data_IF_169446675776
#
_entry.id   IF_169446675776
#
_cell.length_a   1.000
_cell.length_b   1.000
_cell.length_c   1.000
_cell.angle_alpha   90.00
_cell.angle_beta   90.00
_cell.angle_gamma   90.00
#
_symmetry.space_group_name_H-M   'P 1'
#
loop_
_entity.id
_entity.type
_entity.pdbx_description
1 polymer ?
#
# COMPACT_ATOMS: atom_id res chain seq x y z
N UNK A 1 15.59 -20.95 -17.09
CA UNK A 1 14.83 -19.95 -17.45
C UNK A 1 13.66 -20.06 -16.82
N UNK A 2 12.47 -20.98 -17.21
CA UNK A 2 11.46 -21.09 -16.91
C UNK A 2 11.41 -21.34 -15.16
N UNK A 3 11.86 -21.70 -14.64
CA UNK A 3 12.34 -21.45 -13.08
C UNK A 3 12.60 -19.95 -12.70
N UNK A 4 12.83 -18.92 -13.13
CA UNK A 4 13.01 -17.55 -12.54
C UNK A 4 11.71 -17.03 -13.52
N UNK A 5 10.99 -17.20 -13.78
CA UNK A 5 9.69 -16.81 -14.65
C UNK A 5 8.37 -17.08 -13.86
N UNK A 6 8.15 -18.45 -13.55
CA UNK A 6 7.12 -19.06 -13.27
C UNK A 6 6.68 -18.64 -11.87
N UNK A 7 7.46 -18.36 -10.28
CA UNK A 7 7.25 -17.49 -9.47
C UNK A 7 6.82 -15.88 -9.37
N UNK A 8 7.17 -15.53 -10.46
CA UNK A 8 7.13 -13.22 -10.81
C UNK A 8 5.61 -13.89 -11.49
N UNK A 9 5.52 -14.54 -12.69
CA UNK A 9 4.27 -14.97 -13.05
C UNK A 9 3.06 -15.47 -12.04
N UNK A 10 3.34 -16.35 -11.55
CA UNK A 10 1.61 -16.27 -10.33
C UNK A 10 1.84 -15.26 -9.14
N UNK A 11 2.86 -14.44 -8.47
CA UNK A 11 2.76 -13.61 -7.94
C UNK A 11 1.97 -12.26 -8.34
N UNK A 12 2.29 -12.11 -9.59
CA UNK A 12 1.80 -10.96 -10.59
C UNK A 12 0.04 -11.32 -10.79
N UNK A 13 -0.33 -12.49 -11.10
CA UNK A 13 -1.46 -12.86 -10.96
C UNK A 13 -1.98 -12.45 -9.56
N UNK A 14 -1.77 -13.47 -8.76
CA UNK A 14 -2.10 -13.13 -6.95
C UNK A 14 -2.40 -11.63 -6.54
N UNK A 15 -1.57 -10.94 -6.96
CA UNK A 15 -1.61 -9.35 -7.10
C UNK A 15 -2.88 -8.93 -7.70
N UNK A 16 -2.82 -9.20 -8.86
CA UNK A 16 -3.94 -8.56 -10.01
C UNK A 16 -5.33 -8.65 -9.19
N UNK A 17 -5.34 -10.30 -9.10
CA UNK A 17 -6.84 -10.60 -8.08
C UNK A 17 -7.29 -9.98 -7.27
N UNK A 18 -6.52 -9.51 -6.38
CA UNK A 18 -6.40 -8.33 -5.00
C UNK A 18 -6.75 -6.98 -5.51
N UNK A 19 -5.69 -6.64 -6.35
CA UNK A 19 -5.45 -5.07 -6.50
C UNK A 19 -6.67 -4.77 -7.20
N UNK A 20 -7.41 -5.55 -8.30
CA UNK A 20 -8.51 -5.12 -9.33
C UNK A 20 -9.81 -5.28 -8.34
N UNK A 21 -10.46 -6.03 -7.69
CA UNK A 21 -11.51 -5.21 -6.83
C UNK A 21 -10.96 -4.21 -5.85
N UNK A 22 -10.22 -4.08 -5.07
CA UNK A 22 -9.82 -3.37 -4.64
C UNK A 22 -9.60 -1.78 -5.07
N UNK A 23 -9.37 -1.86 -5.75
CA UNK A 23 -8.97 -0.24 -7.16
C UNK A 23 -10.46 0.03 -7.52
N UNK A 24 -11.32 -1.06 -7.65
CA UNK A 24 -12.83 -0.67 -8.13
C UNK A 24 -13.44 0.20 -7.19
N UNK A 25 -13.39 -0.63 -5.66
CA UNK A 25 -14.00 0.25 -4.70
C UNK A 25 -13.18 1.99 -4.53
N UNK A 26 -11.89 1.78 -4.33
CA UNK A 26 -10.93 2.85 -4.45
C UNK A 26 -11.61 3.75 -5.24
N UNK A 27 -11.66 3.67 -6.63
CA UNK A 27 -12.33 4.39 -7.58
C UNK A 27 -13.50 4.94 -7.16
N UNK A 28 -14.17 4.41 -6.64
CA UNK A 28 -16.05 4.45 -6.35
C UNK A 28 -16.29 5.18 -5.31
N UNK A 29 -14.99 5.04 -4.54
CA UNK A 29 -15.12 6.39 -3.08
C UNK A 29 -14.19 7.42 -3.43
N UNK A 30 -14.28 7.89 -4.75
CA UNK A 30 -13.07 8.97 -5.07
C UNK A 30 -11.88 9.29 -4.22
N UNK A 31 -11.09 8.13 -3.87
CA UNK A 31 -10.01 8.48 -3.31
C UNK A 31 -8.90 8.16 -4.30
N UNK A 32 -8.71 8.64 -5.46
CA UNK A 32 -8.03 8.44 -6.66
C UNK A 32 -6.77 8.76 -6.54
N UNK A 33 -6.29 9.41 -5.08
CA UNK A 33 -4.60 9.54 -5.44
C UNK A 33 -4.08 8.54 -3.71
N UNK A 34 -5.19 7.38 -3.27
CA UNK A 34 -4.81 6.75 -2.24
C UNK A 34 -3.95 5.42 -2.74
N UNK A 35 -3.98 5.04 -3.52
CA UNK A 35 -2.70 4.17 -4.48
C UNK A 35 -1.60 4.85 -3.96
N UNK A 36 -1.23 6.22 -4.78
CA UNK A 36 -0.06 6.84 -4.69
C UNK A 36 0.64 7.16 -3.14
N UNK A 37 -0.11 7.60 -2.46
CA UNK A 37 0.09 7.55 -1.13
C UNK A 37 0.28 6.37 -0.79
N UNK A 38 0.45 5.29 -0.61
CA UNK A 38 0.82 3.76 0.08
C UNK A 38 1.70 3.60 -0.67
N UNK A 39 1.91 3.71 -2.10
CA UNK A 39 3.62 3.25 -2.74
C UNK A 39 4.25 4.42 -2.26
N UNK A 40 4.04 5.80 -2.16
CA UNK A 40 5.22 6.70 -1.33
C UNK A 40 5.50 6.31 0.53
N UNK A 41 4.48 5.86 1.01
CA UNK A 41 4.33 5.28 2.08
C UNK A 41 5.29 3.91 2.35
N UNK A 42 5.15 2.98 1.62
CA UNK A 42 5.86 1.70 1.16
C UNK A 42 7.73 2.05 1.52
N UNK A 43 8.20 2.57 0.79
CA UNK A 43 9.07 4.19 -0.11
C UNK A 43 9.66 4.38 1.04
N UNK A 44 9.26 5.05 1.94
CA UNK A 44 9.26 5.55 3.41
C UNK A 44 9.75 4.99 4.01
N UNK A 45 8.67 3.48 4.21
CA UNK A 45 8.94 2.95 5.07
C UNK A 45 9.59 1.95 4.82
N UNK A 46 10.42 1.40 3.78
CA UNK A 46 12.07 0.95 3.11
C UNK A 46 12.89 1.72 3.43
N UNK A 47 12.91 2.88 3.71
CA UNK A 47 14.02 4.13 3.78
C UNK A 47 14.03 3.63 5.64
N UNK A 48 12.96 3.79 6.34
CA UNK A 48 13.34 3.50 8.39
C UNK A 48 13.56 2.51 8.19
N UNK A 49 13.27 1.30 7.65
CA UNK A 49 13.68 -0.38 7.65
C UNK A 49 15.20 -0.14 7.65
N UNK A 50 16.00 0.22 6.39
CA UNK A 50 17.45 -0.13 6.28
C UNK A 50 18.02 1.17 7.39
N UNK A 51 17.35 2.58 7.37
CA UNK A 51 18.46 3.29 8.31
C UNK A 51 18.13 2.53 10.02
N UNK A 52 17.27 1.54 10.47
CA UNK A 52 17.18 1.20 11.29
C UNK A 52 17.63 -0.49 11.82
N UNK A 53 18.33 -0.72 10.52
CA UNK A 53 18.81 -2.35 10.51
C UNK A 53 18.10 -3.35 10.93
N UNK A 54 16.67 -2.74 10.57
CA UNK A 54 15.33 -3.70 11.06
C UNK A 54 14.71 -4.10 9.58
N UNK A 55 14.46 -5.64 9.36
CA UNK A 55 14.14 -5.78 8.28
C UNK A 55 13.33 -5.19 7.89
N UNK A 56 13.55 -4.79 6.48
CA UNK A 56 12.19 -3.58 5.55
C UNK A 56 10.59 -4.30 5.59
N UNK A 57 10.64 -5.49 5.45
CA UNK A 57 8.94 -6.54 5.22
C UNK A 57 8.22 -5.48 6.32
N UNK A 58 8.90 -5.22 7.68
CA UNK A 58 8.48 -5.29 8.58
C UNK A 58 8.02 -3.79 8.62
N UNK A 59 9.03 -3.15 8.44
CA UNK A 59 9.50 -1.52 8.25
C UNK A 59 8.05 -1.04 7.58
N UNK A 60 7.91 -1.31 6.21
CA UNK A 60 7.08 -0.82 5.33
C UNK A 60 5.76 -1.78 5.84
N UNK A 61 5.13 -2.60 6.54
CA UNK A 61 3.88 -2.68 7.02
C UNK A 61 3.75 -1.55 8.33
N UNK A 62 4.42 -1.84 9.27
CA UNK A 62 4.56 -0.39 9.97
C UNK A 62 4.14 0.93 10.00
N UNK A 63 4.97 1.60 9.07
CA UNK A 63 4.91 3.23 8.43
C UNK A 63 3.42 2.88 7.48
N UNK A 64 2.91 2.06 6.41
CA UNK A 64 2.16 1.95 5.85
C UNK A 64 0.89 2.34 6.78
N UNK A 65 0.47 1.22 7.82
CA UNK A 65 0.03 1.26 8.91
C UNK A 65 -0.08 2.35 9.54
N UNK A 66 0.94 3.07 9.72
CA UNK A 66 0.76 4.45 10.67
C UNK A 66 0.73 5.30 9.74
N UNK A 67 0.72 5.53 8.60
CA UNK A 67 0.28 6.54 7.30
C UNK A 67 -1.03 6.20 7.34
N UNK A 68 -1.92 5.51 6.83
CA UNK A 68 -2.95 4.48 6.58
C UNK A 68 -3.84 5.11 8.11
N UNK A 69 -3.54 4.99 9.25
CA UNK A 69 -3.93 5.27 10.30
C UNK A 69 -4.02 7.08 10.31
N UNK A 70 -3.08 7.30 10.17
CA UNK A 70 -2.80 9.04 10.48
C UNK A 70 -4.31 9.62 9.32
N UNK A 71 -4.30 8.91 8.23
CA UNK A 71 -5.44 9.67 7.57
C UNK A 71 -6.54 9.52 7.23
N UNK A 72 -7.00 8.54 8.29
CA UNK A 72 -8.48 7.80 8.87
C UNK A 72 -8.66 8.69 9.96
N UNK A 73 -7.38 8.90 10.86
CA UNK A 73 -7.94 9.89 11.79
C UNK A 73 -8.13 11.39 11.01
N UNK A 74 -7.37 11.33 10.73
CA UNK A 74 -7.55 13.19 9.89
C UNK A 74 -8.52 13.37 8.69
N UNK A 75 -9.48 12.51 7.88
CA UNK A 75 -10.57 12.20 7.41
C UNK A 75 -12.08 12.17 8.57
N UNK A 76 -11.37 11.79 9.73
CA UNK A 76 -12.83 12.66 10.85
C UNK A 76 -12.65 14.03 10.98
N UNK A 77 -11.59 14.59 10.47
CA UNK A 77 -11.49 16.61 11.02
C UNK A 77 -12.77 17.02 9.65
N UNK A 78 -13.87 17.29 9.24
CA UNK A 78 -14.23 17.75 8.07
C UNK A 78 -14.02 19.01 7.74
N UNK A 79 -12.58 19.24 7.90
CA UNK A 79 -12.41 20.82 7.49
C UNK A 79 -11.41 20.58 5.83
N UNK A 80 -11.02 19.55 5.60
CA UNK A 80 -10.21 19.22 4.64
C UNK A 80 -10.79 18.11 3.87
N UNK A 81 -10.83 18.55 2.10
CA UNK A 81 -10.79 17.40 1.23
C UNK A 81 -9.99 16.32 1.47
N UNK A 82 -10.45 14.90 1.62
CA UNK A 82 -10.17 13.86 1.38
C UNK A 82 -8.83 13.48 0.33
N UNK A 83 -8.94 14.19 -0.96
CA UNK A 83 -8.08 14.59 -2.29
C UNK A 83 -6.92 15.06 -1.73
N UNK A 84 -6.86 16.21 -1.16
CA UNK A 84 -5.69 17.38 -0.18
C UNK A 84 -5.10 16.65 0.59
N UNK A 85 -5.71 15.81 1.51
CA UNK A 85 -4.88 15.49 2.23
C UNK A 85 -4.17 14.35 2.19
N UNK A 86 -4.42 12.89 0.97
CA UNK A 86 -4.00 11.81 0.42
C UNK A 86 -2.93 13.00 -0.36
N UNK A 87 -2.90 13.79 -1.20
CA UNK A 87 -1.78 14.70 -1.97
C UNK A 87 -0.82 15.49 -0.36
N UNK A 88 -1.27 15.65 0.21
CA UNK A 88 0.03 16.64 0.72
C UNK A 88 0.42 15.15 1.87
N UNK A 89 0.08 13.97 2.19
CA UNK A 89 0.54 12.95 2.99
C UNK A 89 1.25 12.29 2.04
N UNK A 90 1.32 12.29 0.66
CA UNK A 90 2.01 11.31 -0.22
C UNK A 90 3.39 11.90 -0.52
N UNK A 91 3.62 13.71 -0.36
CA UNK A 91 4.42 14.36 -0.78
C UNK A 91 5.53 14.36 0.49
N UNK A 92 4.75 14.41 1.31
CA UNK A 92 5.34 14.70 2.87
C UNK A 92 5.80 13.28 3.00
N UNK A 93 5.73 12.15 2.96
CA UNK A 93 6.40 10.61 3.23
C UNK A 93 7.59 10.45 1.80
N UNK A 94 7.00 11.18 0.82
CA UNK A 94 8.09 11.39 -0.38
C UNK A 94 9.14 11.65 0.19
N UNK A 95 9.34 13.20 0.67
CA UNK A 95 10.05 14.01 1.21
C UNK A 95 11.06 13.58 1.97
N UNK A 96 10.34 13.07 3.47
CA UNK A 96 10.94 12.39 4.37
C UNK A 96 11.50 11.23 4.14
N UNK A 97 11.45 10.32 3.09
CA UNK A 97 11.87 9.04 2.77
C UNK A 97 13.10 9.30 2.03
N UNK A 98 13.08 10.23 1.06
CA UNK A 98 14.34 10.90 0.17
C UNK A 98 15.53 11.60 1.05
N UNK A 99 15.11 12.46 2.54
CA UNK A 99 15.50 12.43 3.39
C UNK A 99 16.66 11.40 4.16
N UNK A 100 15.59 10.67 4.58
CA UNK A 100 16.48 9.56 5.82
C UNK A 100 17.39 8.47 4.57
N UNK A 101 16.82 8.63 2.96
CA UNK A 101 18.10 7.86 2.22
C UNK A 101 19.05 8.93 1.96
N UNK A 102 18.66 9.57 1.63
CA UNK A 102 20.06 10.79 1.92
C UNK A 102 21.31 10.91 3.45
N UNK A 103 20.76 10.64 4.23
CA UNK A 103 21.50 10.43 5.91
C UNK A 103 22.33 9.21 5.36
N UNK A 104 21.74 7.95 4.73
CA UNK A 104 22.92 6.76 4.34
C UNK A 104 23.90 6.83 3.34
N UNK A 105 24.57 7.62 3.03
CA UNK A 105 26.09 7.75 1.91
C UNK A 105 26.15 6.56 1.44
N UNK A 106 26.36 5.74 2.49
CA UNK A 106 27.34 4.39 2.20
C UNK A 106 26.23 3.03 1.52
N UNK A 107 24.98 3.23 1.28
CA UNK A 107 24.16 2.38 0.45
C UNK A 107 23.70 2.91 -0.77
N UNK A 108 24.26 1.97 -1.69
CA UNK A 108 23.51 2.35 -3.02
C UNK A 108 22.35 2.04 -2.93
N UNK A 109 21.20 2.08 -2.60
CA UNK A 109 19.82 2.19 -2.31
C UNK A 109 19.30 2.22 -4.30
N UNK A 110 19.20 1.26 -4.67
CA UNK A 110 18.12 1.36 -6.38
C UNK A 110 16.75 1.51 -5.74
N UNK A 111 16.31 2.61 -5.53
CA UNK A 111 15.52 3.47 -5.02
C UNK A 111 14.00 3.29 -6.56
N UNK A 112 14.65 3.10 -8.07
CA UNK A 112 13.55 2.59 -9.36
C UNK A 112 13.69 1.15 -8.80
N UNK A 113 14.24 0.21 -8.90
CA UNK A 113 14.31 -0.95 -7.71
C UNK A 113 12.98 -1.64 -6.95
N UNK A 114 13.05 -0.63 -5.65
CA UNK A 114 12.33 -0.73 -5.08
C UNK A 114 11.07 0.18 -4.85
N UNK A 115 10.70 1.35 -5.99
CA UNK A 115 9.74 2.18 -6.19
C UNK A 115 9.10 0.65 -7.21
N UNK A 116 9.05 0.67 -8.30
CA UNK A 116 8.35 -0.35 -9.36
C UNK A 116 8.43 -2.16 -9.07
N UNK A 117 9.35 -2.39 -7.92
CA UNK A 117 9.84 -3.46 -7.72
C UNK A 117 10.32 -4.75 -8.22
N UNK A 118 11.13 -5.66 -8.32
CA UNK A 118 11.94 -6.10 -9.05
C UNK A 118 10.53 -7.73 -8.80
N UNK A 119 9.97 -8.18 -9.85
CA UNK A 119 8.77 -9.35 -9.94
C UNK A 119 9.79 -10.73 -9.84
N UNK A 120 10.83 -10.88 -10.68
CA UNK A 120 12.17 -11.71 -10.78
C UNK A 120 12.61 -11.90 -9.82
N UNK A 121 12.94 -11.29 -8.25
CA UNK A 121 13.58 -11.44 -7.09
C UNK A 121 12.91 -11.89 -6.31
N UNK A 122 11.26 -12.40 -6.72
CA UNK A 122 10.49 -13.32 -5.62
C UNK A 122 11.07 -14.33 -5.33
N UNK A 123 11.41 -15.18 -4.00
CA UNK A 123 11.58 -16.57 -3.62
C UNK A 123 10.20 -17.14 -3.22
N UNK A 124 10.09 -18.07 -3.63
CA UNK A 124 9.08 -19.57 -2.83
C UNK A 124 8.44 -19.07 -1.49
N UNK A 125 9.41 -18.42 -0.66
CA UNK A 125 8.66 -17.87 0.29
C UNK A 125 8.27 -16.68 0.64
N UNK A 126 8.44 -15.95 -0.03
CA UNK A 126 7.96 -14.45 -0.02
C UNK A 126 6.46 -14.72 -1.15
N UNK A 127 6.08 -16.24 -2.00
CA UNK A 127 4.91 -16.46 -2.86
C UNK A 127 4.18 -16.81 -1.60
N UNK A 128 4.39 -17.74 -0.61
CA UNK A 128 3.20 -18.02 0.26
C UNK A 128 3.08 -16.66 1.39
N UNK A 129 3.70 -16.07 1.84
CA UNK A 129 3.50 -14.61 2.46
C UNK A 129 2.28 -13.63 1.68
N UNK A 130 3.09 -13.52 -0.08
CA UNK A 130 2.13 -12.94 -0.52
C UNK A 130 0.53 -13.50 -0.56
N UNK A 131 0.63 -14.90 -1.01
CA UNK A 131 -0.76 -15.44 -1.13
C UNK A 131 -1.46 -15.47 0.01
N UNK A 132 -1.00 -15.80 1.40
CA UNK A 132 -1.55 -15.30 2.70
C UNK A 132 -2.59 -14.03 2.43
N UNK A 133 -1.45 -12.85 2.50
CA UNK A 133 -1.76 -11.54 2.22
C UNK A 133 -3.11 -11.52 1.77
N UNK A 134 -3.12 -11.64 -0.04
CA UNK A 134 -3.82 -12.09 -1.25
C UNK A 134 -5.33 -13.12 -0.30
N UNK A 135 -4.96 -13.48 0.68
CA UNK A 135 -6.58 -14.71 0.84
C UNK A 135 -6.87 -13.50 2.02
N UNK A 136 -5.93 -13.23 2.74
CA UNK A 136 -6.91 -12.41 3.73
C UNK A 136 -7.21 -11.16 2.93
N UNK A 137 -7.20 -10.42 2.59
CA UNK A 137 -7.47 -9.22 2.13
C UNK A 137 -8.48 -9.43 0.82
N UNK A 138 -8.53 -10.50 -0.04
CA UNK A 138 -9.81 -11.60 -0.29
C UNK A 138 -10.82 -11.48 0.45
N UNK A 139 -10.47 -12.43 1.36
CA UNK A 139 -11.40 -12.93 2.26
C UNK A 139 -12.61 -11.34 3.05
N UNK A 140 -11.88 -10.55 3.72
CA UNK A 140 -12.42 -9.34 4.30
C UNK A 140 -12.66 -8.84 3.05
N UNK A 141 -12.75 -8.52 1.37
CA UNK A 141 -13.74 -7.85 0.95
C UNK A 141 -14.72 -8.68 0.53
N UNK A 142 -14.73 -10.14 0.36
CA UNK A 142 -15.82 -11.00 0.24
C UNK A 142 -16.63 -11.14 1.84
N UNK A 143 -16.02 -10.62 2.99
CA UNK A 143 -17.10 -10.71 4.23
C UNK A 143 -17.77 -8.88 4.09
N UNK A 144 -17.24 -7.92 3.69
CA UNK A 144 -17.66 -7.03 3.52
C UNK A 144 -18.16 -6.21 2.40
N UNK A 145 -18.31 -7.26 1.29
CA UNK A 145 -19.11 -7.17 0.80
C UNK A 145 -20.47 -6.53 0.53
N UNK A 146 -21.07 -6.94 1.66
CA UNK A 146 -22.80 -6.50 1.92
C UNK A 146 -22.64 -4.76 2.68
N UNK A 147 -21.89 -4.88 3.13
CA UNK A 147 -21.28 -3.74 3.80
C UNK A 147 -21.13 -2.92 2.92
N UNK A 148 -20.16 -2.87 1.96
CA UNK A 148 -19.73 -2.08 1.13
C UNK A 148 -20.63 -1.92 -0.03
N UNK A 149 -21.51 -2.28 -0.48
CA UNK A 149 -22.87 -2.49 -1.13
C UNK A 149 -23.55 -1.50 -0.74
N UNK A 150 -24.15 -1.81 0.46
CA UNK A 150 -25.06 -1.13 1.51
C UNK A 150 -24.86 0.39 1.73
N UNK A 151 -23.38 0.91 1.70
CA UNK A 151 -22.85 2.10 1.49
C UNK A 151 -23.35 3.04 0.22
N UNK A 152 -22.87 2.17 -0.68
CA UNK A 152 -23.23 2.83 -2.38
C UNK A 152 -24.79 2.70 -2.75
N UNK A 153 -25.18 2.00 -2.31
CA UNK A 153 -26.87 1.81 -2.32
C UNK A 153 -27.63 3.12 -1.79
N UNK A 154 -27.17 3.50 -0.54
CA UNK A 154 -28.33 4.31 0.21
C UNK A 154 -26.82 5.35 0.78
N UNK A 155 -26.97 6.54 0.40
CA UNK A 155 -25.81 7.88 0.57
C UNK A 155 -26.95 8.33 1.48
N UNK A 156 -27.88 8.19 2.58
CA UNK A 156 -28.84 8.78 2.89
C UNK A 156 -29.71 8.30 4.35
N UNK A 157 -29.30 7.32 4.80
CA UNK A 157 -29.29 7.12 5.88
C UNK A 157 -28.99 6.36 7.22
N UNK A 158 -27.92 6.98 7.99
CA UNK A 158 -26.84 6.54 9.03
C UNK A 158 -26.57 8.10 9.49
N UNK A 159 -26.88 8.48 10.54
CA UNK A 159 -26.38 9.38 11.67
C UNK A 159 -26.89 10.95 11.34
N UNK A 160 -28.15 11.51 11.89
CA UNK A 160 -28.33 12.63 12.54
C UNK A 160 -27.35 12.71 13.75
#
# INVERSE_FOLDING_TARGET
>A
MIELLFPGWLAGIMLACAAGPLGSFVVWRRMSYFGDTLAHASLLGVAFGLLLDVNPFYAVIAVTLLLAGGLVWLEKRPQLAIDTLLGIMAHSALSLGLVVVSLMSNIRVDLMAYLFGDLLAVTPEDLISIAIGVVIVVAILFWQWRNLLSMTISPGSGVC
#
